data_IF_820271083322
#
_entry.id   IF_820271083322
#
_cell.length_a   1.000
_cell.length_b   1.000
_cell.length_c   1.000
_cell.angle_alpha   90.00
_cell.angle_beta   90.00
_cell.angle_gamma   90.00
#
_symmetry.space_group_name_H-M   'P 1'
#
loop_
_entity.id
_entity.type
_entity.pdbx_description
1 polymer ?
#
# COMPACT_ATOMS: atom_id res chain seq x y z
N UNK A 1 6.97 -1.01 -8.09
CA UNK A 1 6.14 -1.48 -7.23
C UNK A 1 7.57 -2.48 -6.87
N UNK A 2 8.14 -1.95 -5.05
CA UNK A 2 9.35 -2.70 -4.39
C UNK A 2 8.58 -4.13 -3.65
N UNK A 3 7.83 -5.05 -4.79
CA UNK A 3 7.61 -6.10 -4.34
C UNK A 3 8.76 -7.34 -4.15
N UNK A 4 8.95 -8.23 -3.16
CA UNK A 4 9.94 -9.12 -3.49
C UNK A 4 9.98 -10.21 -4.28
N UNK A 5 10.47 -10.85 -5.19
CA UNK A 5 10.08 -12.13 -5.74
C UNK A 5 9.77 -13.17 -5.31
N UNK A 6 10.99 -13.11 -4.39
CA UNK A 6 11.45 -14.29 -3.40
C UNK A 6 10.31 -14.79 -2.21
N UNK A 7 9.30 -14.28 -1.76
CA UNK A 7 8.45 -14.37 -1.20
C UNK A 7 7.49 -15.85 -1.44
N UNK A 8 7.62 -17.11 -0.63
CA UNK A 8 6.47 -17.80 -0.75
C UNK A 8 5.01 -17.55 -1.43
N UNK A 9 4.51 -16.90 -0.77
CA UNK A 9 3.36 -16.75 -0.81
C UNK A 9 2.72 -15.44 -2.17
N UNK A 10 3.93 -14.36 -2.58
CA UNK A 10 3.73 -14.04 -3.99
C UNK A 10 3.12 -14.63 -5.28
N UNK A 11 3.13 -15.59 -5.43
CA UNK A 11 2.18 -16.23 -6.70
C UNK A 11 0.58 -16.29 -6.54
N UNK A 12 0.56 -16.82 -5.03
CA UNK A 12 -1.08 -17.06 -4.90
C UNK A 12 -1.66 -15.02 -4.16
N UNK A 13 -0.90 -14.37 -4.44
CA UNK A 13 -1.24 -12.86 -3.82
C UNK A 13 -1.45 -12.50 -5.51
N UNK A 14 -0.73 -12.44 -6.12
CA UNK A 14 -0.59 -12.20 -7.60
C UNK A 14 -2.20 -12.87 -8.51
N UNK A 15 -1.64 -14.33 -8.15
CA UNK A 15 -3.73 -14.83 -8.71
C UNK A 15 -4.75 -14.69 -8.13
N UNK A 16 -5.00 -14.38 -6.65
CA UNK A 16 -5.77 -13.17 -6.10
C UNK A 16 -6.16 -11.99 -6.95
N UNK A 17 -5.27 -10.91 -7.15
CA UNK A 17 -5.11 -9.85 -7.77
C UNK A 17 -5.96 -9.76 -9.29
N UNK A 18 -5.42 -10.78 -10.07
CA UNK A 18 -5.37 -11.17 -11.35
C UNK A 18 -7.34 -11.61 -11.27
N UNK A 19 -7.46 -12.29 -10.40
CA UNK A 19 -9.32 -12.61 -10.43
C UNK A 19 -10.19 -11.60 -10.26
N UNK A 20 -9.41 -10.66 -8.92
CA UNK A 20 -10.03 -9.53 -8.34
C UNK A 20 -10.46 -8.63 -9.60
N UNK A 21 -9.06 -8.28 -10.61
CA UNK A 21 -9.18 -6.93 -10.81
C UNK A 21 -9.39 -7.14 -12.59
N UNK A 22 -10.06 -8.72 -13.08
CA UNK A 22 -10.27 -9.42 -14.08
C UNK A 22 -9.13 -8.73 -15.48
N UNK A 23 -7.56 -8.55 -14.90
CA UNK A 23 -6.73 -8.05 -15.30
C UNK A 23 -5.40 -8.44 -15.34
N UNK A 24 -4.54 -8.70 -16.37
CA UNK A 24 -3.07 -9.40 -16.40
C UNK A 24 -2.48 -8.42 -15.90
N UNK A 25 -1.53 -8.84 -15.32
CA UNK A 25 -0.22 -7.96 -14.55
C UNK A 25 0.69 -8.27 -15.27
N UNK A 26 0.78 -7.01 -16.60
CA UNK A 26 2.17 -7.14 -17.20
C UNK A 26 3.06 -6.11 -17.08
N UNK A 27 4.61 -6.58 -16.87
CA UNK A 27 5.88 -6.13 -16.59
C UNK A 27 5.55 -4.68 -17.82
N UNK A 28 5.28 -3.62 -17.27
CA UNK A 28 5.37 -2.36 -17.94
C UNK A 28 5.35 -0.85 -17.12
N UNK A 29 5.36 -0.11 -18.00
CA UNK A 29 6.15 1.27 -17.56
C UNK A 29 3.67 2.02 -17.54
N UNK A 30 3.68 1.89 -15.82
CA UNK A 30 2.57 2.65 -15.46
C UNK A 30 2.48 4.50 -15.25
N UNK A 31 1.87 5.32 -16.28
CA UNK A 31 1.62 6.36 -15.96
C UNK A 31 2.14 7.01 -14.41
N UNK A 32 1.80 6.51 -13.06
CA UNK A 32 1.78 6.55 -12.20
C UNK A 32 3.35 6.09 -11.19
N UNK A 33 4.14 5.95 -12.38
CA UNK A 33 5.16 5.67 -11.69
C UNK A 33 6.56 6.78 -11.88
N UNK A 34 6.33 7.72 -12.97
CA UNK A 34 7.16 8.97 -12.59
C UNK A 34 6.82 9.91 -11.42
N UNK A 35 5.29 9.80 -11.75
CA UNK A 35 5.13 10.50 -10.18
C UNK A 35 5.17 9.88 -8.96
N UNK A 36 4.98 8.08 -8.58
CA UNK A 36 5.59 7.69 -7.55
C UNK A 36 7.18 7.82 -7.27
N UNK A 37 8.04 8.51 -8.40
CA UNK A 37 9.42 8.45 -8.24
C UNK A 37 9.58 9.81 -7.68
N UNK A 38 8.74 10.89 -8.26
CA UNK A 38 8.88 12.51 -8.16
C UNK A 38 8.74 12.48 -6.32
N UNK A 39 7.33 12.05 -5.86
CA UNK A 39 6.87 11.70 -4.03
C UNK A 39 7.76 11.34 -3.52
N UNK A 40 7.71 10.25 -4.00
CA UNK A 40 9.46 9.57 -2.85
C UNK A 40 10.81 10.03 -2.69
N UNK A 41 11.19 11.28 -4.01
CA UNK A 41 12.36 12.02 -4.63
C UNK A 41 12.05 13.21 -2.93
N UNK A 42 10.94 13.77 -3.17
CA UNK A 42 10.36 14.96 -2.59
C UNK A 42 10.27 14.35 -0.69
N UNK A 43 9.52 13.28 -0.85
CA UNK A 43 9.15 12.34 0.88
C UNK A 43 10.70 12.41 1.53
N UNK A 44 11.92 11.57 0.98
CA UNK A 44 13.12 11.40 1.36
C UNK A 44 14.02 13.05 1.93
N UNK A 45 13.43 14.06 0.88
CA UNK A 45 14.23 15.36 1.17
C UNK A 45 13.45 16.24 2.41
N UNK A 46 12.33 15.19 2.61
CA UNK A 46 11.12 16.05 3.74
C UNK A 46 10.70 17.02 3.45
N UNK A 47 10.81 17.11 2.10
CA UNK A 47 9.55 18.28 1.48
C UNK A 47 8.07 18.23 1.45
N UNK A 48 7.51 16.72 1.23
CA UNK A 48 6.18 15.88 1.12
C UNK A 48 6.41 15.22 2.55
N UNK A 49 4.86 15.00 2.78
CA UNK A 49 4.71 14.73 3.89
C UNK A 49 3.18 13.89 3.85
N UNK A 50 2.58 13.91 3.00
CA UNK A 50 1.77 13.01 2.14
C UNK A 50 1.44 12.65 0.52
N UNK A 51 0.99 11.44 0.26
CA UNK A 51 1.06 11.04 -0.62
C UNK A 51 -0.17 10.84 -1.75
N UNK A 52 -0.12 12.02 -2.65
CA UNK A 52 -1.35 11.40 -3.29
C UNK A 52 -1.97 10.53 -4.53
N UNK A 53 -1.15 9.47 -4.50
CA UNK A 53 -1.16 8.09 -5.32
C UNK A 53 -2.13 7.58 -5.05
N UNK A 54 -2.90 7.07 -6.35
CA UNK A 54 -3.82 6.42 -6.35
C UNK A 54 -3.68 4.85 -6.23
N UNK A 55 -4.03 4.83 -4.77
CA UNK A 55 -3.87 2.94 -4.44
C UNK A 55 -4.43 2.19 -4.49
N UNK A 56 -5.11 0.66 -4.89
CA UNK A 56 -6.16 -0.04 -4.90
C UNK A 56 -5.60 -1.20 -3.80
N UNK A 57 -6.49 -1.19 -2.92
CA UNK A 57 -6.11 -2.13 -1.85
C UNK A 57 -6.94 -3.49 -2.19
N UNK A 58 -6.12 -4.50 -2.27
CA UNK A 58 -6.84 -6.03 -2.18
C UNK A 58 -6.33 -6.97 -0.86
N UNK A 59 -7.64 -7.32 -0.15
CA UNK A 59 -7.67 -7.98 1.03
C UNK A 59 -8.79 -8.75 1.43
N UNK A 60 -8.24 -9.60 2.94
CA UNK A 60 -9.79 -9.63 3.82
C UNK A 60 -10.15 -8.58 4.53
N UNK A 61 -11.68 -8.34 4.83
CA UNK A 61 -12.08 -7.23 5.49
C UNK A 61 -11.15 -7.23 6.71
N UNK A 62 -10.42 -7.79 7.36
CA UNK A 62 -9.69 -7.33 8.27
C UNK A 62 -8.38 -6.54 7.98
N UNK A 63 -7.84 -7.24 6.95
CA UNK A 63 -6.53 -6.08 5.99
C UNK A 63 -6.98 -4.85 5.47
N UNK A 64 -8.35 -4.83 4.56
CA UNK A 64 -8.58 -3.62 4.55
C UNK A 64 -9.05 -2.58 5.52
N UNK A 65 -9.59 -3.28 6.79
CA UNK A 65 -9.69 -2.37 8.39
C UNK A 65 -8.10 -2.27 8.28
N UNK A 66 -7.34 -2.62 8.99
CA UNK A 66 -5.72 -2.33 8.90
C UNK A 66 -5.30 -1.59 8.26
N UNK A 67 -5.31 -1.58 7.08
CA UNK A 67 -4.55 -0.46 6.08
C UNK A 67 -5.75 0.73 6.22
N UNK A 68 -6.68 0.67 6.28
CA UNK A 68 -7.03 2.03 6.75
C UNK A 68 -6.81 2.79 7.73
N UNK A 69 -6.65 2.42 9.16
CA UNK A 69 -6.03 3.08 10.19
C UNK A 69 -4.77 3.16 9.81
N UNK A 70 -4.29 2.08 8.99
CA UNK A 70 -2.13 3.07 9.10
C UNK A 70 -2.16 3.83 8.09
N UNK A 71 -3.23 4.57 7.30
CA UNK A 71 -3.22 5.58 6.73
C UNK A 71 -3.88 6.90 7.64
N UNK A 72 -4.36 6.85 8.31
CA UNK A 72 -4.84 7.81 9.37
C UNK A 72 -3.71 8.39 10.54
N UNK A 73 -2.43 7.48 10.45
CA UNK A 73 -1.21 7.84 10.97
C UNK A 73 -0.33 9.11 10.55
N UNK A 74 -0.36 10.79 10.87
CA UNK A 74 -0.21 11.34 10.54
C UNK A 74 1.37 11.18 10.10
N UNK A 75 2.24 12.21 8.99
CA UNK A 75 3.71 12.10 9.21
C UNK A 75 4.40 12.38 10.58
N UNK A 76 5.39 11.54 11.43
CA UNK A 76 6.68 12.12 12.08
C UNK A 76 5.37 11.19 13.29
N UNK A 77 4.38 10.57 13.19
CA UNK A 77 3.53 9.90 14.11
C UNK A 77 3.97 8.48 14.47
N UNK A 78 3.76 7.80 15.55
CA UNK A 78 4.12 6.29 15.46
C UNK A 78 2.53 5.91 16.74
N UNK A 79 2.20 4.62 16.08
CA UNK A 79 0.69 3.74 16.58
C UNK A 79 1.39 2.84 17.03
N UNK A 80 1.27 2.27 18.40
CA UNK A 80 1.27 0.70 18.85
C UNK A 80 -0.02 0.18 18.05
N UNK A 81 0.40 -1.22 18.24
CA UNK A 81 -0.33 -2.65 17.88
C UNK A 81 -1.51 -2.14 18.75
N UNK A 82 -0.96 -2.02 20.10
CA UNK A 82 -2.17 -1.98 21.28
C UNK A 82 -3.35 -0.91 20.80
N UNK A 83 -3.12 0.02 20.26
CA UNK A 83 -3.85 1.22 19.94
C UNK A 83 -4.28 0.88 18.53
N UNK A 84 -3.90 0.50 17.61
CA UNK A 84 -4.44 0.15 16.53
C UNK A 84 -6.04 -1.15 16.27
N UNK A 85 -5.56 -2.25 17.43
CA UNK A 85 -6.33 -3.27 17.69
C UNK A 85 -7.76 -2.07 18.45
N UNK A 86 -7.61 -1.56 19.29
CA UNK A 86 -9.03 -0.77 19.83
C UNK A 86 -9.88 -0.14 18.79
N UNK A 87 -8.33 0.41 17.92
CA UNK A 87 -9.53 1.28 16.92
C UNK A 87 -10.48 0.05 16.05
N UNK A 88 -10.06 -1.10 15.55
CA UNK A 88 -10.07 -2.06 15.09
C UNK A 88 -11.54 -2.64 15.15
N UNK A 89 -11.65 -2.84 16.56
CA UNK A 89 -12.84 -3.74 17.35
C UNK A 89 -14.07 -2.63 17.87
N UNK A 90 -13.56 -1.18 17.02
CA UNK A 90 -15.04 -0.14 17.19
C UNK A 90 -15.58 -0.11 15.86
#
# INVERSE_FOLDING_TARGET
MLEFPYRKSFPKQVEGLKRLLNADIVAGESKFFEMLESQLEEYFRGQRQDFDIPLVLSGSVFQLKVWNELRKIPFGERRTYLQQSKNLDS
#
